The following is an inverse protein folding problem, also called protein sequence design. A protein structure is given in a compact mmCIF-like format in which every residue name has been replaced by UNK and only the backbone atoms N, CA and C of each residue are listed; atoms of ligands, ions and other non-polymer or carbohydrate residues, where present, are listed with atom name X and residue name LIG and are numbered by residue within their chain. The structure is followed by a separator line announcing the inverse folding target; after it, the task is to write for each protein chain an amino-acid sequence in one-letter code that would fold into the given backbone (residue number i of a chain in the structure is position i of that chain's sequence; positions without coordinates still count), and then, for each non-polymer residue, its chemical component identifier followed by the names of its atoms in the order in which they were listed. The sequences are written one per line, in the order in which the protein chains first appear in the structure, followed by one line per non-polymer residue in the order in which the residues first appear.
data_IF_607202281534
#
_entry.id   IF_607202281534
#
_cell.length_a   1.000
_cell.length_b   1.000
_cell.length_c   1.000
_cell.angle_alpha   90.00
_cell.angle_beta   90.00
_cell.angle_gamma   90.00
#
_symmetry.space_group_name_H-M   'P 1'
#
loop_
_entity.id
_entity.type
_entity.pdbx_description
1 polymer ?
#
# COMPACT_ATOMS: atom_id res chain seq x y z
N UNK A 1 6.66 -6.04 -14.43
CA UNK A 1 7.77 -6.89 -14.22
C UNK A 1 7.57 -8.36 -14.25
N UNK A 2 7.05 -8.83 -13.41
CA UNK A 2 6.41 -10.69 -13.37
C UNK A 2 5.70 -10.92 -14.84
N UNK A 3 5.00 -10.51 -15.24
CA UNK A 3 4.15 -10.26 -16.44
C UNK A 3 4.95 -10.27 -17.56
N UNK A 4 6.42 -9.51 -17.80
CA UNK A 4 6.89 -9.25 -19.04
C UNK A 4 8.00 -10.53 -18.41
N UNK A 5 8.25 -10.84 -17.79
CA UNK A 5 9.09 -12.12 -17.58
C UNK A 5 8.72 -13.28 -17.65
N UNK A 6 7.33 -13.44 -17.06
CA UNK A 6 6.28 -14.67 -17.71
C UNK A 6 6.56 -14.80 -19.29
N UNK A 7 5.93 -13.60 -19.72
CA UNK A 7 5.96 -13.47 -21.43
C UNK A 7 7.10 -14.05 -22.13
N UNK A 8 8.52 -13.65 -21.75
CA UNK A 8 10.05 -13.64 -21.48
C UNK A 8 10.61 -15.54 -21.91
N UNK A 9 9.72 -16.14 -20.20
CA UNK A 9 9.40 -17.69 -20.80
C UNK A 9 8.99 -18.32 -21.81
N UNK A 10 7.92 -17.64 -21.70
CA UNK A 10 6.48 -18.08 -22.98
C UNK A 10 7.40 -18.44 -24.08
N UNK A 11 7.96 -17.15 -24.26
CA UNK A 11 8.41 -16.81 -25.96
C UNK A 11 9.76 -18.19 -25.92
N UNK A 12 10.54 -18.04 -25.05
CA UNK A 12 11.54 -19.10 -24.71
C UNK A 12 11.71 -20.41 -24.85
N UNK A 13 10.16 -20.82 -24.81
CA UNK A 13 9.56 -22.08 -24.68
C UNK A 13 8.78 -22.55 -25.86
N UNK A 14 9.07 -21.38 -26.81
CA UNK A 14 7.95 -21.73 -28.60
C UNK A 14 6.74 -21.70 -27.94
N UNK A 15 5.84 -20.64 -27.09
CA UNK A 15 4.62 -20.85 -26.90
C UNK A 15 4.26 -19.51 -27.09
N UNK A 16 3.27 -18.94 -27.49
CA UNK A 16 2.05 -18.41 -27.78
C UNK A 16 1.90 -16.87 -26.84
N UNK A 17 3.29 -15.89 -27.02
CA UNK A 17 2.91 -15.24 -26.23
C UNK A 17 1.54 -14.32 -26.72
N UNK A 18 1.02 -14.08 -27.72
CA UNK A 18 -0.50 -13.04 -27.51
C UNK A 18 -1.16 -13.89 -26.72
N UNK A 19 -1.59 -15.59 -26.68
CA UNK A 19 -2.40 -16.15 -25.98
C UNK A 19 -1.87 -15.80 -24.83
N UNK A 20 -0.73 -16.25 -24.37
CA UNK A 20 0.14 -15.59 -23.11
C UNK A 20 -0.56 -14.89 -22.02
N UNK A 21 -0.36 -13.54 -23.20
CA UNK A 21 -0.92 -12.23 -22.79
C UNK A 21 -2.27 -12.06 -22.70
N UNK A 22 -3.22 -12.59 -23.33
CA UNK A 22 -4.77 -12.28 -23.19
C UNK A 22 -5.30 -13.34 -21.79
N UNK A 23 -4.39 -14.21 -21.29
CA UNK A 23 -4.35 -15.10 -20.16
C UNK A 23 -4.15 -14.18 -19.19
N UNK A 24 -2.83 -13.51 -19.37
CA UNK A 24 -2.26 -12.26 -17.99
C UNK A 24 -3.62 -10.94 -18.12
N UNK A 25 -4.71 -10.83 -19.08
CA UNK A 25 -5.21 -9.79 -18.57
C UNK A 25 -6.54 -10.11 -17.50
N UNK A 26 -6.72 -11.70 -17.25
CA UNK A 26 -7.82 -12.02 -16.60
C UNK A 26 -7.20 -12.03 -15.22
N UNK A 27 -5.80 -12.09 -15.15
CA UNK A 27 -5.33 -12.20 -13.52
C UNK A 27 -5.20 -11.12 -12.72
N UNK A 28 -5.91 -11.56 -11.66
CA UNK A 28 -6.55 -10.78 -10.30
C UNK A 28 -5.50 -11.01 -9.23
N UNK A 29 -4.76 -9.68 -8.74
CA UNK A 29 -4.14 -9.64 -7.59
C UNK A 29 -4.37 -10.49 -6.62
N UNK A 30 -3.68 -11.34 -5.82
CA UNK A 30 -3.91 -11.99 -4.87
C UNK A 30 -3.62 -10.65 -3.67
N UNK A 31 -4.45 -11.12 -2.49
CA UNK A 31 -4.82 -10.70 -1.00
C UNK A 31 -3.21 -9.96 -0.69
N UNK A 32 -3.19 -8.45 -0.11
CA UNK A 32 -1.82 -8.09 0.11
C UNK A 32 -0.79 -7.64 -0.80
N UNK A 33 -1.32 -7.99 -1.94
CA UNK A 33 -0.36 -7.46 -3.64
C UNK A 33 -0.87 -6.71 -4.30
N UNK A 34 -1.31 -5.46 -4.09
CA UNK A 34 -1.85 -4.69 -4.75
C UNK A 34 -3.52 -4.77 -5.12
N UNK A 35 -3.88 -5.74 -4.63
CA UNK A 35 -5.50 -6.02 -4.39
C UNK A 35 -6.29 -4.95 -4.32
N UNK A 36 -7.39 -4.46 -5.61
CA UNK A 36 -8.29 -3.66 -5.66
C UNK A 36 -9.56 -4.42 -5.23
N UNK A 37 -10.41 -3.68 -4.28
CA UNK A 37 -11.50 -3.46 -3.96
C UNK A 37 -12.49 -3.09 -3.59
N UNK A 38 -13.21 -2.77 -4.14
CA UNK A 38 -14.65 -1.65 -3.48
C UNK A 38 -15.87 -2.28 -2.66
N UNK A 39 -16.06 -1.31 -1.64
CA UNK A 39 -17.36 -2.00 -1.20
C UNK A 39 -17.26 -0.40 0.04
N UNK A 40 -18.86 -1.40 1.31
CA UNK A 40 -18.99 -0.26 2.23
C UNK A 40 -17.73 -0.80 3.63
N UNK A 41 -17.51 0.59 4.02
CA UNK A 41 -17.07 -0.07 5.56
C UNK A 41 -17.75 1.05 6.91
N UNK A 42 -18.20 0.25 7.58
CA UNK A 42 -18.98 1.02 8.37
C UNK A 42 -19.94 2.19 7.60
N UNK A 43 -20.79 1.39 6.96
CA UNK A 43 -21.62 2.38 5.53
C UNK A 43 -20.98 3.31 5.01
N UNK A 44 -19.57 3.46 4.94
CA UNK A 44 -19.18 4.45 4.07
C UNK A 44 -18.30 3.92 3.16
N UNK A 45 -19.00 4.54 1.60
CA UNK A 45 -18.22 3.88 0.58
C UNK A 45 -16.78 3.96 0.14
N UNK A 46 -15.90 3.06 -0.30
CA UNK A 46 -14.88 3.16 -0.11
C UNK A 46 -14.07 2.00 -1.50
N UNK A 47 -12.65 2.70 -1.53
CA UNK A 47 -11.75 1.60 -2.38
C UNK A 47 -10.90 1.58 -2.09
N UNK A 48 -10.68 0.17 -1.51
CA UNK A 48 -9.15 -0.53 -1.25
C UNK A 48 -8.48 -0.90 -2.08
N UNK A 49 -6.74 -0.41 -1.85
CA UNK A 49 -6.11 -0.63 -2.63
C UNK A 49 -4.66 -1.83 -1.47
N UNK A 50 -4.84 -2.86 -1.31
CA UNK A 50 -4.47 -4.03 -0.57
C UNK A 50 -2.71 -3.81 -0.90
N UNK A 51 -1.75 -3.59 -0.45
CA UNK A 51 -0.37 -4.03 -0.81
C UNK A 51 0.14 -4.38 -0.09
N UNK A 52 -0.49 -4.90 1.43
CA UNK A 52 -0.01 -4.83 2.97
C UNK A 52 0.58 -6.44 3.27
N UNK A 53 0.95 -7.37 2.16
CA UNK A 53 1.93 -8.30 2.76
C UNK A 53 3.29 -8.60 2.75
N UNK A 54 4.02 -7.06 2.31
CA UNK A 54 4.85 -7.19 2.53
C UNK A 54 5.44 -5.60 2.18
N UNK A 55 6.77 -4.90 2.76
CA UNK A 55 6.91 -4.04 2.32
C UNK A 55 8.97 -3.76 2.59
N UNK A 56 9.54 -3.09 1.31
CA UNK A 56 10.98 -2.99 1.71
C UNK A 56 10.94 -1.80 0.47
N UNK A 57 12.19 -1.33 0.66
CA UNK A 57 12.87 0.09 -0.17
C UNK A 57 12.18 0.17 -1.27
N UNK A 58 12.44 -0.49 -2.37
CA UNK A 58 12.21 -0.54 -3.78
C UNK A 58 11.01 -0.96 -3.83
N UNK A 59 9.90 -1.88 -3.06
CA UNK A 59 8.70 -2.12 -2.93
C UNK A 59 7.67 -0.85 -2.54
N UNK A 60 7.90 -0.01 -1.91
CA UNK A 60 7.26 1.08 -1.42
C UNK A 60 7.26 2.19 -2.82
N UNK A 61 8.74 2.47 -2.75
CA UNK A 61 8.86 3.38 -4.37
C UNK A 61 8.01 2.92 -5.33
N UNK A 62 7.89 1.95 -5.62
CA UNK A 62 7.58 1.35 -7.07
C UNK A 62 5.54 1.18 -6.87
N UNK A 63 5.22 1.09 -5.61
CA UNK A 63 3.95 1.40 -5.28
C UNK A 63 3.44 2.84 -4.82
N UNK A 64 4.00 3.31 -4.92
CA UNK A 64 4.16 4.62 -5.25
C UNK A 64 4.22 5.67 -5.92
N UNK A 65 4.90 5.20 -7.20
CA UNK A 65 5.18 5.62 -8.42
C UNK A 65 3.65 5.20 -9.15
N UNK A 66 3.17 4.08 -8.73
CA UNK A 66 2.02 3.12 -9.42
C UNK A 66 0.91 4.12 -9.44
N UNK A 67 0.90 4.33 -8.32
CA UNK A 67 -0.32 5.08 -7.27
C UNK A 67 -0.53 6.75 -7.89
N UNK A 68 0.70 7.06 -8.61
CA UNK A 68 0.26 8.84 -9.02
C UNK A 68 -1.05 9.12 -10.33
N UNK A 69 -1.44 7.93 -11.02
CA UNK A 69 -2.85 8.07 -11.92
C UNK A 69 -4.07 8.35 -11.25
N UNK A 70 -4.11 7.52 -9.91
CA UNK A 70 -5.31 7.49 -8.81
C UNK A 70 -4.85 7.47 -7.68
N UNK A 71 -4.27 8.59 -7.19
CA UNK A 71 -3.92 9.16 -5.76
C UNK A 71 -4.69 8.49 -4.40
N UNK A 72 -4.05 7.92 -3.72
CA UNK A 72 -5.07 7.75 -2.42
C UNK A 72 -5.90 8.80 -1.08
N UNK A 73 -6.61 8.87 -0.90
CA UNK A 73 -6.91 10.13 0.11
C UNK A 73 -6.15 9.73 1.23
N UNK A 74 -6.24 8.14 1.55
CA UNK A 74 -6.14 7.83 3.18
C UNK A 74 -4.65 6.85 2.54
N UNK A 75 -3.96 6.73 3.64
CA UNK A 75 -2.57 5.94 3.30
C UNK A 75 -2.31 5.15 4.81
N UNK A 76 -2.26 4.25 4.63
CA UNK A 76 -1.83 3.12 6.05
C UNK A 76 -0.49 2.60 5.89
N UNK A 77 -0.01 3.00 6.51
CA UNK A 77 1.77 2.87 6.41
C UNK A 77 2.11 2.23 7.57
N UNK A 78 3.36 0.88 7.01
CA UNK A 78 3.66 0.41 8.66
C UNK A 78 5.44 -0.25 8.23
N UNK A 79 5.93 0.01 9.40
CA UNK A 79 7.54 -0.19 9.23
C UNK A 79 7.80 -1.29 7.93
N UNK A 80 8.95 -1.04 7.49
CA UNK A 80 9.55 -1.90 6.38
C UNK A 80 10.59 -2.54 7.77
N UNK A 81 10.47 -3.64 7.79
CA UNK A 81 11.12 -4.50 8.98
C UNK A 81 12.52 -5.23 8.47
N UNK A 82 13.33 -5.85 8.98
CA UNK A 82 14.96 -6.12 8.13
C UNK A 82 16.07 -5.41 7.99
N UNK A 83 15.76 -3.81 8.16
CA UNK A 83 16.70 -3.56 7.74
C UNK A 83 17.98 -2.96 8.45
N UNK A 84 17.94 -3.51 9.55
CA UNK A 84 19.40 -3.45 9.93
C UNK A 84 19.53 -1.71 10.41
N UNK A 85 20.83 -1.22 10.51
CA UNK A 85 20.85 0.42 11.08
C UNK A 85 20.92 0.89 9.43
N UNK A 86 20.73 0.50 8.47
CA UNK A 86 19.83 1.63 7.47
C UNK A 86 18.21 1.72 7.24
N UNK A 87 17.94 1.17 7.90
CA UNK A 87 16.60 1.40 8.96
C UNK A 87 15.60 3.23 8.87
N UNK A 88 16.25 4.36 9.46
CA UNK A 88 15.79 5.15 9.58
C UNK A 88 15.94 6.00 8.37
N UNK A 89 17.26 5.35 7.34
CA UNK A 89 17.60 6.37 6.33
C UNK A 89 16.41 5.92 5.38
N UNK A 90 16.03 4.41 5.28
CA UNK A 90 15.14 3.98 4.29
C UNK A 90 13.83 4.63 4.32
N UNK A 91 13.52 4.73 5.76
CA UNK A 91 12.26 5.04 5.76
C UNK A 91 12.08 6.55 4.99
N UNK A 92 12.72 7.36 5.69
CA UNK A 92 13.20 8.92 5.64
C UNK A 92 12.85 9.37 3.71
N UNK A 93 13.64 8.03 3.01
CA UNK A 93 13.64 8.27 1.69
C UNK A 93 12.13 8.36 1.17
N UNK A 94 11.02 7.49 1.97
CA UNK A 94 9.97 7.70 1.13
C UNK A 94 9.21 8.98 1.16
N UNK A 95 9.53 9.97 2.17
CA UNK A 95 8.93 11.01 2.01
C UNK A 95 8.48 11.73 0.69
N UNK A 96 9.58 12.21 0.08
CA UNK A 96 8.93 12.50 -1.68
C UNK A 96 7.88 11.54 -2.35
N UNK A 97 8.10 10.45 -2.47
CA UNK A 97 6.81 9.42 -2.90
C UNK A 97 5.53 9.73 -2.16
N UNK A 98 5.22 9.97 -0.58
CA UNK A 98 4.45 10.25 -0.35
C UNK A 98 3.88 11.70 -0.39
N UNK A 99 4.88 12.71 -0.44
CA UNK A 99 4.75 14.09 -0.91
C UNK A 99 4.01 14.41 -2.45
N UNK A 100 4.10 13.47 -3.23
CA UNK A 100 3.84 13.20 -4.39
C UNK A 100 2.30 13.29 -4.99
N UNK A 101 1.92 12.29 -3.75
CA UNK A 101 0.66 11.44 -4.11
C UNK A 101 -0.77 12.40 -3.05
N UNK A 102 0.17 13.21 -2.30
CA UNK A 102 -0.56 14.55 -1.46
C UNK A 102 -2.22 13.59 -0.72
N UNK A 103 -1.74 12.54 -0.31
CA UNK A 103 -2.44 11.82 0.74
C UNK A 103 -3.32 12.97 1.89
N UNK A 104 -4.77 13.09 1.71
CA UNK A 104 -5.19 13.83 2.81
C UNK A 104 -4.92 13.73 4.65
N UNK A 105 -4.91 12.11 4.82
CA UNK A 105 -3.91 11.97 6.04
C UNK A 105 -3.24 10.81 5.53
N UNK A 106 -2.11 10.13 6.41
CA UNK A 106 -1.15 9.50 6.62
C UNK A 106 -1.65 8.63 7.73
N UNK A 107 -1.86 7.46 7.94
CA UNK A 107 -1.92 6.95 9.29
C UNK A 107 -0.42 5.66 9.01
N UNK A 108 0.15 5.90 10.44
CA UNK A 108 1.78 5.09 10.29
C UNK A 108 1.53 3.90 11.47
N UNK A 109 2.38 2.91 11.46
CA UNK A 109 2.13 2.19 12.54
C UNK A 109 3.84 1.77 12.43
N UNK A 110 4.10 2.25 14.00
CA UNK A 110 5.74 1.76 14.11
C UNK A 110 6.53 3.38 14.13
N UNK A 111 7.66 3.32 14.75
CA UNK A 111 8.30 4.28 15.07
C UNK A 111 9.53 4.95 13.63
N UNK A 112 9.91 4.45 13.13
CA UNK A 112 10.31 4.86 11.75
C UNK A 112 9.60 5.56 11.44
N UNK A 113 8.31 4.60 11.09
CA UNK A 113 7.44 5.04 10.01
C UNK A 113 6.76 6.50 10.26
N UNK A 114 6.72 6.46 11.84
CA UNK A 114 5.82 7.61 12.30
C UNK A 114 6.72 8.75 12.36
N UNK A 115 8.28 8.57 12.78
CA UNK A 115 9.44 9.71 12.49
C UNK A 115 9.28 9.77 11.32
N UNK A 116 9.21 9.37 9.95
CA UNK A 116 8.91 9.75 8.87
C UNK A 116 8.12 10.63 8.23
N UNK A 117 6.96 10.36 8.86
CA UNK A 117 5.69 10.88 8.60
C UNK A 117 5.43 12.36 8.95
N UNK A 118 6.05 12.34 10.52
CA UNK A 118 6.17 13.73 11.31
C UNK A 118 7.14 14.36 10.64
N UNK A 119 8.17 14.52 10.25
CA UNK A 119 8.91 15.25 9.09
C UNK A 119 8.14 15.69 7.66
N UNK A 120 7.14 15.29 7.27
CA UNK A 120 6.55 15.70 6.48
C UNK A 120 5.47 17.32 6.38
N UNK A 121 6.24 18.06 5.22
CA UNK A 121 5.91 19.41 5.64
C UNK A 121 4.27 18.98 5.33
N UNK A 122 3.18 19.57 6.61
CA UNK A 122 2.05 19.50 6.68
C UNK A 122 0.89 19.89 5.36
N UNK A 123 0.25 19.56 4.66
CA UNK A 123 -0.57 19.89 4.18
C UNK A 123 -1.78 18.44 4.45
N UNK A 124 -1.18 17.11 5.23
CA UNK A 124 -1.83 15.85 5.48
C UNK A 124 -1.59 15.77 6.93
N UNK A 125 -2.77 15.69 7.74
CA UNK A 125 -3.13 15.38 8.56
C UNK A 125 -2.22 13.47 9.10
N UNK A 126 -1.13 14.06 9.92
CA UNK A 126 -0.62 12.54 10.33
C UNK A 126 -0.87 11.82 11.37
N UNK A 127 -1.49 10.66 11.63
CA UNK A 127 -1.92 10.07 12.82
C UNK A 127 -0.95 8.43 12.73
N UNK A 128 -0.31 8.53 13.85
CA UNK A 128 0.41 7.67 14.55
C UNK A 128 -0.17 6.33 15.48
N UNK A 129 -0.68 5.36 15.05
CA UNK A 129 -0.97 4.34 15.74
C UNK A 129 -0.13 3.28 16.12
N UNK A 130 -0.42 2.97 17.42
CA UNK A 130 0.81 2.08 18.15
C UNK A 130 0.46 0.42 17.63
N UNK A 131 -0.94 0.17 17.40
CA UNK A 131 -0.79 -1.35 16.26
C UNK A 131 -1.83 -0.84 15.22
N UNK A 132 -2.38 -1.88 14.59
CA UNK A 132 -2.90 -2.48 13.59
C UNK A 132 -4.69 -2.09 14.06
N UNK A 133 -5.02 -2.50 15.04
CA UNK A 133 -6.35 -1.96 15.95
C UNK A 133 -7.00 -0.52 15.73
N UNK A 134 -5.39 0.09 16.68
CA UNK A 134 -5.34 1.82 16.61
C UNK A 134 -5.46 2.17 15.44
N UNK A 135 -4.79 1.79 14.37
CA UNK A 135 -4.79 2.29 13.04
C UNK A 135 -6.18 2.80 12.69
N UNK A 136 -6.78 0.87 12.69
CA UNK A 136 -8.26 0.59 12.00
C UNK A 136 -9.55 2.12 12.55
N UNK A 137 -9.02 2.36 13.95
CA UNK A 137 -9.70 3.24 14.76
C UNK A 137 -9.54 4.77 14.44
N UNK A 138 -8.49 5.07 14.05
CA UNK A 138 -7.76 6.42 13.02
C UNK A 138 -8.92 6.64 12.01
N UNK A 139 -8.40 5.41 11.10
CA UNK A 139 -8.70 5.00 9.81
C UNK A 139 -10.55 5.02 9.70
N UNK A 140 -11.29 5.11 11.10
CA UNK A 140 -12.48 5.20 10.79
C UNK A 140 -12.59 6.33 11.06
N UNK A 141 -12.76 7.13 12.08
CA UNK A 141 -12.37 8.32 12.28
C UNK A 141 -12.07 9.26 10.67
N UNK A 142 -11.26 8.96 9.94
CA UNK A 142 -11.13 9.74 9.02
C UNK A 142 -11.61 9.24 7.71
N UNK A 143 -12.36 8.32 7.48
CA UNK A 143 -13.14 8.06 6.00
C UNK A 143 -14.46 8.92 5.70
N UNK A 144 -14.34 8.63 4.27
CA UNK A 144 -15.45 9.80 3.68
C UNK A 144 -15.92 9.00 2.35
N UNK A 145 -16.66 8.84 2.31
CA UNK A 145 -17.33 8.34 0.70
C UNK A 145 -16.98 8.85 -0.61
N UNK A 146 -15.94 7.33 -1.27
CA UNK A 146 -15.58 7.55 -2.11
C UNK A 146 -14.08 7.97 -2.17
N UNK A 147 -13.74 7.87 -0.64
CA UNK A 147 -12.22 7.67 -0.91
C UNK A 147 -11.82 6.19 -1.23
N UNK A 148 -10.19 6.49 -1.29
CA UNK A 148 -9.14 5.54 -1.90
C UNK A 148 -8.34 5.50 -0.57
N UNK A 149 -8.21 4.40 0.07
CA UNK A 149 -7.49 3.82 1.50
C UNK A 149 -6.69 2.81 0.50
N UNK A 150 -5.03 3.05 0.63
CA UNK A 150 -3.95 2.20 0.48
C UNK A 150 -3.33 1.69 1.46
N UNK A 151 -3.08 0.73 1.65
CA UNK A 151 -2.53 0.06 2.62
C UNK A 151 -1.13 -0.98 2.29
N UNK A 152 -0.41 -0.34 2.73
CA UNK A 152 1.15 -1.25 2.59
C UNK A 152 2.09 -1.41 3.70
N UNK A 153 2.97 -2.46 3.77
CA UNK A 153 3.97 -2.21 5.26
C UNK A 153 4.36 -3.86 5.34
N UNK A 154 5.43 -4.28 6.20
CA UNK A 154 5.64 -5.68 6.22
C UNK A 154 4.99 -6.80 7.03
N UNK A 155 4.66 -7.88 6.63
CA UNK A 155 3.99 -8.67 7.29
C UNK A 155 3.87 -8.61 8.80
N UNK A 156 5.07 -8.43 9.69
CA UNK A 156 5.35 -8.90 10.74
C UNK A 156 4.90 -7.56 11.15
N UNK A 157 4.39 -6.35 10.74
CA UNK A 157 4.48 -4.99 11.25
C UNK A 157 2.17 -4.95 11.76
N UNK A 158 1.85 -5.70 10.46
CA UNK A 158 0.53 -5.95 10.99
C UNK A 158 -0.52 -4.68 10.05
N UNK A 159 0.24 -4.46 9.16
CA UNK A 159 -0.62 -3.53 8.44
C UNK A 159 -1.97 -4.49 7.82
N UNK A 160 -1.54 -5.52 7.16
CA UNK A 160 -2.63 -6.71 6.90
C UNK A 160 -3.53 -7.02 7.43
N UNK A 161 -3.63 -6.45 8.89
CA UNK A 161 -5.00 -6.64 9.78
C UNK A 161 -5.70 -5.54 9.44
N UNK A 162 -5.52 -4.64 9.19
CA UNK A 162 -5.96 -3.63 9.15
C UNK A 162 -6.77 -3.91 7.48
N UNK A 163 -6.22 -4.45 6.47
CA UNK A 163 -6.70 -4.80 5.64
C UNK A 163 -7.67 -5.74 5.28
N UNK A 164 -7.51 -6.43 6.37
CA UNK A 164 -8.43 -7.65 6.71
C UNK A 164 -10.05 -7.28 7.09
N UNK A 165 -10.00 -6.02 7.61
CA UNK A 165 -11.19 -5.53 8.99
C UNK A 165 -11.67 -4.53 7.66
N UNK A 166 -11.55 -4.18 6.12
CA UNK A 166 -11.98 -3.62 5.60
C UNK A 166 -12.72 -4.45 4.34
N UNK A 167 -12.26 -5.56 4.04
CA UNK A 167 -12.79 -6.80 3.23
C UNK A 167 -13.82 -7.33 3.92
N UNK A 168 -13.83 -7.81 4.99
CA UNK A 168 -15.25 -8.20 5.57
C UNK A 168 -16.06 -7.91 6.88
N UNK A 169 -15.86 -6.26 5.78
CA UNK A 169 -16.99 -5.60 6.18
C UNK A 169 -18.16 -5.67 5.29
#
# INVERSE_FOLDING_TARGET
INAMAMLAVCDSLGHDTAIAAKRLASFTNLPGRGAFSSGKFDGTAITLIDDSYNAGPASMKAAFASLTVNPPQIMVLSEMLELGDGSAAAHTALAPGILSLRPRVVITIGTEMSRMAAALPCSAVHEPAADAEAATDRLRAHLRDGDTVFIKGSNGSGAWRVAATLIDA
#
